data_IF_169077031704
#
_entry.id   IF_169077031704
#
_cell.length_a   1.000
_cell.length_b   1.000
_cell.length_c   1.000
_cell.angle_alpha   90.00
_cell.angle_beta   90.00
_cell.angle_gamma   90.00
#
_symmetry.space_group_name_H-M   'P 1'
#
loop_
_entity.id
_entity.type
_entity.pdbx_description
1 polymer ?
#
# COMPACT_ATOMS: atom_id res chain seq x y z
N UNK A 1 -21.89 -45.98 60.14
CA UNK A 1 -21.06 -44.80 60.62
C UNK A 1 -21.33 -43.84 59.30
N UNK A 2 -22.44 -43.17 59.00
CA UNK A 2 -22.72 -41.78 59.57
C UNK A 2 -22.19 -41.06 58.68
N UNK A 3 -22.68 -40.03 57.78
CA UNK A 3 -23.63 -39.11 58.16
C UNK A 3 -23.76 -38.03 57.05
N UNK A 4 -24.61 -37.58 56.10
CA UNK A 4 -25.69 -36.45 56.12
C UNK A 4 -24.93 -35.63 56.38
N UNK A 5 -25.00 -34.46 54.97
CA UNK A 5 -26.12 -33.15 54.08
C UNK A 5 -25.53 -32.07 55.28
N UNK A 6 -24.95 -30.55 54.36
CA UNK A 6 -25.87 -29.49 54.61
C UNK A 6 -25.15 -28.86 53.55
N UNK A 7 -25.74 -28.20 52.80
CA UNK A 7 -26.51 -26.96 51.89
C UNK A 7 -25.70 -25.98 52.45
N UNK A 8 -25.61 -25.07 51.77
CA UNK A 8 -25.71 -23.35 51.78
C UNK A 8 -25.98 -22.50 49.84
N UNK A 9 -27.38 -22.10 50.35
CA UNK A 9 -27.79 -21.42 49.40
C UNK A 9 -27.40 -19.66 49.65
N UNK A 10 -28.10 -18.83 48.77
CA UNK A 10 -28.43 -17.55 48.51
C UNK A 10 -26.80 -16.72 48.51
N UNK A 11 -26.67 -15.75 47.32
CA UNK A 11 -27.64 -14.83 47.19
C UNK A 11 -27.67 -14.13 45.87
N UNK A 12 -29.00 -13.87 45.20
CA UNK A 12 -28.91 -12.79 43.71
C UNK A 12 -28.43 -11.40 44.48
N UNK A 13 -27.74 -10.86 43.23
CA UNK A 13 -28.11 -9.26 43.51
C UNK A 13 -27.96 -8.77 42.04
N UNK A 14 -29.28 -8.38 41.59
CA UNK A 14 -29.86 -8.18 40.68
C UNK A 14 -29.35 -6.63 40.23
N UNK A 15 -28.45 -5.98 39.59
CA UNK A 15 -28.50 -4.52 39.76
C UNK A 15 -29.22 -4.14 38.17
N UNK A 16 -30.36 -3.64 38.62
CA UNK A 16 -30.84 -2.79 36.54
C UNK A 16 -30.80 -1.74 37.03
N UNK A 17 -30.19 -0.49 36.86
CA UNK A 17 -30.06 1.21 36.31
C UNK A 17 -29.35 1.72 35.59
N UNK A 18 -30.25 1.66 34.53
CA UNK A 18 -30.72 2.97 33.80
C UNK A 18 -29.69 3.55 33.15
N UNK A 19 -30.19 3.73 31.73
CA UNK A 19 -29.97 4.72 30.82
C UNK A 19 -29.71 6.23 31.22
N UNK A 20 -28.94 6.91 30.23
CA UNK A 20 -28.96 7.85 29.87
C UNK A 20 -28.11 8.58 28.65
N UNK A 21 -28.90 8.59 27.67
CA UNK A 21 -28.40 9.18 26.77
C UNK A 21 -28.00 11.24 26.59
N UNK A 22 -26.87 11.01 26.26
CA UNK A 22 -26.01 12.21 26.00
C UNK A 22 -25.74 12.33 24.63
N UNK A 23 -26.59 12.35 23.42
CA UNK A 23 -26.59 13.23 22.33
C UNK A 23 -26.78 14.87 22.55
N UNK A 24 -25.71 15.89 22.46
CA UNK A 24 -25.68 16.89 22.07
C UNK A 24 -24.37 17.56 21.76
N UNK A 25 -24.29 17.60 20.21
CA UNK A 25 -23.92 18.68 19.46
C UNK A 25 -22.45 18.60 19.91
N UNK A 26 -21.73 19.15 18.75
CA UNK A 26 -20.37 19.34 17.75
C UNK A 26 -21.00 20.79 17.75
N UNK A 27 -20.28 21.51 18.15
CA UNK A 27 -19.92 23.48 17.16
C UNK A 27 -18.98 22.66 16.54
N UNK A 28 -18.59 23.09 14.79
CA UNK A 28 -18.13 23.75 14.61
C UNK A 28 -18.09 23.91 12.65
N UNK A 29 -18.74 25.18 12.35
CA UNK A 29 -18.32 25.85 11.25
C UNK A 29 -17.00 26.19 10.93
N UNK A 30 -16.76 25.51 9.61
CA UNK A 30 -15.47 26.29 9.19
C UNK A 30 -15.40 26.02 7.55
N UNK A 31 -16.26 26.81 6.92
CA UNK A 31 -15.90 26.34 5.05
C UNK A 31 -14.56 25.89 4.93
N UNK A 32 -14.01 25.43 3.88
CA UNK A 32 -12.49 26.00 3.45
C UNK A 32 -12.60 25.46 2.10
N UNK A 33 -13.56 26.41 1.43
CA UNK A 33 -12.93 25.68 -0.43
C UNK A 33 -11.78 25.26 -0.70
N UNK A 34 -11.43 24.07 -1.61
CA UNK A 34 -10.04 23.74 -2.21
C UNK A 34 -10.75 23.18 -3.74
N UNK A 35 -10.20 23.76 -4.34
CA UNK A 35 -10.42 23.68 -6.02
C UNK A 35 -10.22 22.21 -6.72
N UNK A 36 -11.24 21.35 -7.37
CA UNK A 36 -10.80 20.80 -8.36
C UNK A 36 -9.93 20.72 -9.26
N UNK A 37 -8.42 20.21 -8.88
CA UNK A 37 -7.27 19.94 -10.01
C UNK A 37 -7.71 19.38 -11.27
N UNK A 38 -8.76 19.87 -12.14
CA UNK A 38 -8.64 20.08 -13.82
C UNK A 38 -7.33 20.60 -13.98
N UNK A 39 -6.10 19.02 -14.22
CA UNK A 39 -4.99 19.35 -15.38
C UNK A 39 -5.63 19.53 -16.89
N UNK A 40 -6.33 20.28 -17.54
CA UNK A 40 -6.39 20.09 -18.60
C UNK A 40 -5.39 20.26 -19.62
N UNK A 41 -4.47 19.17 -20.12
CA UNK A 41 -3.90 19.18 -21.38
C UNK A 41 -3.97 20.04 -22.35
N UNK A 42 -3.54 21.04 -22.44
CA UNK A 42 -3.91 21.72 -23.61
C UNK A 42 -3.38 21.36 -24.78
N UNK A 43 -3.10 20.61 -25.48
CA UNK A 43 -2.12 20.58 -27.07
C UNK A 43 -2.55 21.57 -28.04
N UNK A 44 -1.89 22.89 -28.10
CA UNK A 44 -1.94 23.80 -28.83
C UNK A 44 -1.41 23.54 -30.07
N UNK A 45 -2.33 22.86 -30.74
CA UNK A 45 -2.17 22.55 -32.38
C UNK A 45 -1.94 23.95 -33.07
N UNK A 46 -0.79 24.43 -33.68
CA UNK A 46 -0.76 25.63 -34.29
C UNK A 46 -0.72 25.08 -35.42
N UNK A 47 -1.82 25.08 -36.81
CA UNK A 47 -2.16 25.15 -37.99
C UNK A 47 -1.20 26.27 -38.72
N UNK A 48 0.12 25.91 -39.40
CA UNK A 48 0.39 26.75 -40.39
C UNK A 48 0.92 25.99 -41.81
N UNK A 49 -0.45 25.91 -42.70
CA UNK A 49 0.00 25.83 -44.56
C UNK A 49 0.84 27.08 -44.64
N UNK A 50 1.73 26.82 -45.57
CA UNK A 50 1.69 27.14 -46.72
C UNK A 50 1.45 26.17 -48.24
N UNK A 51 1.16 26.10 -49.31
CA UNK A 51 1.47 25.47 -50.62
C UNK A 51 3.19 26.20 -50.87
N UNK A 52 3.62 24.84 -51.55
CA UNK A 52 3.79 25.37 -52.18
C UNK A 52 4.55 23.92 -53.30
N UNK A 53 4.25 23.92 -54.59
CA UNK A 53 4.80 23.10 -56.02
C UNK A 53 6.17 23.39 -55.73
N UNK A 54 6.83 22.23 -56.34
CA UNK A 54 7.85 22.40 -57.69
C UNK A 54 8.73 20.66 -57.31
N UNK A 55 8.33 20.12 -58.39
CA UNK A 55 9.67 19.46 -59.39
C UNK A 55 9.80 17.58 -59.15
N UNK A 56 9.11 17.00 -59.41
CA UNK A 56 9.59 15.49 -59.69
C UNK A 56 10.78 15.78 -60.33
N UNK A 57 12.25 15.18 -59.68
CA UNK A 57 12.98 14.48 -60.07
C UNK A 57 13.00 13.04 -59.27
N UNK A 58 12.93 12.02 -60.90
CA UNK A 58 13.46 11.07 -60.39
C UNK A 58 15.23 10.99 -60.66
N UNK A 59 15.59 10.18 -59.44
CA UNK A 59 17.26 9.85 -59.48
C UNK A 59 16.69 8.36 -59.29
N UNK A 60 16.84 7.33 -59.64
CA UNK A 60 16.98 6.02 -59.28
C UNK A 60 18.44 5.86 -58.78
N UNK A 61 18.57 5.86 -57.33
CA UNK A 61 19.63 5.66 -56.55
C UNK A 61 19.32 4.35 -56.04
N UNK A 62 19.75 3.18 -56.64
CA UNK A 62 19.65 1.83 -55.70
C UNK A 62 20.81 1.94 -55.05
N UNK A 63 20.88 2.34 -53.41
CA UNK A 63 21.63 2.49 -52.63
C UNK A 63 21.07 1.46 -51.57
N UNK A 64 21.69 0.31 -51.65
CA UNK A 64 21.53 -1.21 -50.88
C UNK A 64 21.36 -0.55 -49.48
N UNK A 65 20.37 -0.02 -48.90
CA UNK A 65 20.21 0.17 -47.79
C UNK A 65 19.93 -1.28 -46.77
N UNK A 66 20.83 -1.20 -46.06
CA UNK A 66 21.31 -2.31 -44.91
C UNK A 66 20.56 -2.29 -44.22
N UNK A 67 19.62 -3.49 -43.72
CA UNK A 67 18.17 -3.58 -43.07
C UNK A 67 18.64 -2.50 -41.64
N UNK A 68 18.11 -1.65 -41.16
CA UNK A 68 18.33 -1.31 -39.58
C UNK A 68 18.46 -1.86 -38.26
N UNK A 69 19.73 -2.04 -38.28
CA UNK A 69 20.14 -3.43 -37.08
C UNK A 69 19.49 -3.38 -36.18
N UNK A 70 18.47 -3.90 -35.98
CA UNK A 70 17.43 -3.85 -34.87
C UNK A 70 18.23 -3.65 -33.40
N UNK A 71 18.46 -2.28 -32.49
CA UNK A 71 18.74 -1.72 -31.60
C UNK A 71 18.06 -2.51 -30.88
N UNK A 72 19.01 -3.60 -30.43
CA UNK A 72 18.52 -4.74 -29.32
C UNK A 72 18.40 -3.95 -27.83
N UNK A 73 17.18 -3.40 -27.45
CA UNK A 73 17.04 -2.73 -26.20
C UNK A 73 17.68 -3.62 -25.57
N UNK A 74 18.37 -3.46 -24.14
CA UNK A 74 18.80 -3.95 -23.27
C UNK A 74 17.60 -4.66 -22.21
N UNK A 75 17.86 -5.68 -21.85
CA UNK A 75 16.56 -6.24 -20.89
C UNK A 75 16.30 -5.48 -19.88
N UNK A 76 15.20 -5.04 -19.16
CA UNK A 76 14.96 -4.51 -18.18
C UNK A 76 15.26 -4.51 -17.05
N UNK A 77 15.76 -3.48 -16.34
CA UNK A 77 16.37 -3.83 -14.78
C UNK A 77 15.58 -4.04 -14.23
N UNK A 78 15.58 -5.43 -13.49
CA UNK A 78 15.11 -5.93 -12.55
C UNK A 78 15.16 -5.14 -10.95
N UNK A 79 13.86 -5.20 -10.52
CA UNK A 79 13.77 -4.04 -9.34
C UNK A 79 12.77 -5.31 -8.15
N UNK A 80 13.71 -5.64 -7.19
CA UNK A 80 12.59 -6.71 -6.14
C UNK A 80 12.44 -6.19 -4.86
N UNK A 81 11.68 -5.93 -4.45
CA UNK A 81 10.64 -4.92 -3.37
C UNK A 81 10.06 -5.99 -2.11
N UNK A 82 10.88 -5.96 -1.51
CA UNK A 82 9.58 -6.54 -0.10
C UNK A 82 8.85 -5.20 0.44
N UNK A 83 7.80 -5.37 0.28
CA UNK A 83 6.53 -4.11 1.24
C UNK A 83 6.11 -4.95 2.63
N UNK A 84 6.31 -4.23 3.80
CA UNK A 84 5.74 -4.36 4.40
C UNK A 84 4.41 -3.15 5.11
N UNK A 85 3.21 -3.69 5.00
CA UNK A 85 1.80 -2.84 5.13
C UNK A 85 1.92 -2.28 6.81
N UNK A 86 0.64 -1.21 6.88
CA UNK A 86 0.52 -0.53 7.66
C UNK A 86 0.11 -1.29 9.04
N UNK A 87 -0.79 -0.73 10.02
CA UNK A 87 -1.60 -1.26 11.24
C UNK A 87 -2.73 -1.27 10.46
N UNK A 88 -3.54 -2.32 10.71
CA UNK A 88 -4.76 -3.07 10.26
C UNK A 88 -4.77 -3.25 8.66
N UNK A 89 -3.22 -3.03 8.04
CA UNK A 89 -3.57 -3.61 7.11
C UNK A 89 -3.28 -5.03 6.70
N UNK A 90 -2.88 -5.44 5.43
CA UNK A 90 -2.40 -6.78 5.17
C UNK A 90 -1.92 -6.80 3.52
N UNK A 91 -1.37 -7.95 3.43
CA UNK A 91 -0.57 -7.97 2.23
C UNK A 91 -1.26 -7.69 0.87
N UNK A 92 -2.75 -8.52 0.20
CA UNK A 92 -3.30 -8.10 -0.63
C UNK A 92 -3.78 -6.29 -0.31
N UNK A 93 -4.28 -6.14 -0.08
CA UNK A 93 -4.45 -4.62 0.02
C UNK A 93 -3.36 -3.32 0.04
N UNK A 94 -2.21 -3.62 0.47
CA UNK A 94 -0.92 -3.37 0.30
C UNK A 94 -0.57 -3.59 -0.89
N UNK A 95 -0.72 -4.26 -1.65
CA UNK A 95 -0.28 -4.50 -2.98
C UNK A 95 -0.81 -3.81 -4.08
N UNK A 96 -2.67 -3.89 -3.58
CA UNK A 96 -3.05 -3.08 -5.03
C UNK A 96 -2.84 -1.29 -4.39
N UNK A 97 -2.54 -1.23 -3.25
CA UNK A 97 -1.96 0.52 -3.19
C UNK A 97 -0.56 0.68 -4.39
N UNK A 98 -0.21 -0.73 -4.30
CA UNK A 98 1.46 -0.19 -4.58
C UNK A 98 1.54 -0.46 -6.43
N UNK A 99 -0.13 -0.82 -6.66
CA UNK A 99 -0.39 -0.82 -8.22
C UNK A 99 0.32 0.10 -8.75
N UNK A 100 0.22 1.49 -8.66
CA UNK A 100 0.91 2.46 -9.30
C UNK A 100 2.41 2.54 -9.99
N UNK A 101 2.97 1.76 -8.78
CA UNK A 101 4.94 2.21 -8.63
C UNK A 101 4.82 1.00 -9.84
N UNK A 102 4.14 0.04 -10.00
CA UNK A 102 4.19 -1.01 -10.87
C UNK A 102 4.05 -0.55 -12.53
N UNK A 103 3.29 0.31 -12.18
CA UNK A 103 2.85 1.24 -13.92
C UNK A 103 4.20 2.30 -14.04
N UNK A 104 4.33 3.24 -12.90
CA UNK A 104 5.43 3.98 -13.16
C UNK A 104 6.63 2.99 -13.22
N UNK A 105 7.12 2.22 -12.67
CA UNK A 105 8.24 1.80 -13.00
C UNK A 105 7.99 1.31 -14.79
N UNK A 106 7.21 0.37 -15.18
CA UNK A 106 7.12 0.05 -16.69
C UNK A 106 7.44 0.88 -17.77
N UNK A 107 6.74 2.37 -17.32
CA UNK A 107 6.84 3.85 -18.26
C UNK A 107 8.69 3.96 -17.76
N UNK A 108 9.37 3.81 -16.54
CA UNK A 108 10.94 4.07 -16.87
C UNK A 108 11.60 3.03 -17.36
N UNK A 109 10.64 2.08 -17.88
CA UNK A 109 11.75 0.79 -18.21
C UNK A 109 12.44 -0.15 -17.45
N UNK A 110 11.68 -0.35 -16.36
CA UNK A 110 11.85 -1.06 -15.31
C UNK A 110 10.98 -2.12 -14.95
N UNK A 111 11.40 -3.19 -14.79
CA UNK A 111 10.53 -4.66 -14.00
C UNK A 111 10.56 -4.72 -12.38
N UNK A 112 9.62 -3.74 -11.85
CA UNK A 112 9.54 -3.49 -10.05
C UNK A 112 8.77 -5.00 -9.86
N UNK A 113 8.73 -6.02 -9.25
CA UNK A 113 8.88 -7.10 -8.89
C UNK A 113 8.12 -6.00 -7.45
N UNK A 114 7.28 -6.45 -6.60
CA UNK A 114 6.77 -6.31 -5.46
C UNK A 114 6.02 -7.91 -4.72
N UNK A 115 6.79 -8.21 -3.57
CA UNK A 115 6.26 -8.87 -2.67
C UNK A 115 5.86 -8.59 -1.25
N UNK A 116 4.85 -8.74 -1.03
CA UNK A 116 3.81 -8.21 0.14
C UNK A 116 3.64 -9.29 1.24
N UNK A 117 3.77 -9.08 2.32
CA UNK A 117 4.02 -10.21 3.55
C UNK A 117 2.91 -9.70 4.32
N UNK A 118 1.49 -10.26 4.82
CA UNK A 118 0.82 -10.08 6.29
C UNK A 118 1.30 -10.11 7.49
N UNK A 119 1.41 -9.05 8.29
CA UNK A 119 1.71 -9.34 9.48
C UNK A 119 1.06 -10.15 10.26
N UNK A 120 1.52 -10.66 11.66
CA UNK A 120 1.15 -12.13 12.12
C UNK A 120 0.00 -11.54 13.40
N UNK A 121 -0.11 -10.27 13.70
CA UNK A 121 -0.92 -10.47 15.08
C UNK A 121 -2.29 -9.99 14.07
N UNK A 122 -3.85 -10.16 14.54
CA UNK A 122 -4.86 -9.57 14.13
C UNK A 122 -5.21 -8.22 14.82
N UNK A 123 -5.64 -7.22 14.19
CA UNK A 123 -6.01 -6.34 14.67
C UNK A 123 -7.15 -5.01 13.83
N UNK A 124 -8.50 -4.70 14.74
CA UNK A 124 -9.19 -4.38 14.00
C UNK A 124 -9.55 -5.11 12.28
N UNK A 125 -9.94 -4.40 11.68
CA UNK A 125 -10.02 -5.51 9.95
C UNK A 125 -8.92 -6.37 9.44
N UNK A 126 -7.62 -6.08 10.18
CA UNK A 126 -6.50 -6.44 9.51
C UNK A 126 -5.59 -6.72 10.23
N UNK A 127 -4.63 -6.63 10.48
CA UNK A 127 -2.90 -7.11 11.16
C UNK A 127 -2.23 -5.71 11.33
N UNK A 128 -1.53 -6.42 12.01
CA UNK A 128 -0.28 -5.57 12.84
C UNK A 128 1.02 -6.32 13.53
N UNK A 129 2.29 -5.97 13.16
CA UNK A 129 3.36 -6.16 13.65
C UNK A 129 3.70 -6.74 14.56
N UNK A 130 2.79 -5.67 15.66
CA UNK A 130 2.79 -5.91 17.05
C UNK A 130 1.87 -5.14 17.86
N UNK A 131 1.59 -5.99 19.09
CA UNK A 131 0.60 -5.59 19.79
C UNK A 131 1.11 -4.34 20.44
N UNK A 132 -0.18 -3.27 20.44
CA UNK A 132 0.22 -2.03 21.74
C UNK A 132 -0.36 -2.43 22.63
N UNK A 133 0.32 -1.90 23.97
CA UNK A 133 -0.68 -2.11 25.03
C UNK A 133 -1.94 -0.95 25.17
N UNK A 134 -2.82 -0.75 25.63
CA UNK A 134 -3.97 0.23 26.00
C UNK A 134 -3.46 1.62 26.90
N UNK A 135 -3.89 2.21 25.76
CA UNK A 135 -3.25 3.65 26.19
C UNK A 135 -2.32 4.40 25.70
N UNK A 136 -1.00 3.27 25.31
CA UNK A 136 0.09 3.35 25.49
C UNK A 136 0.31 4.03 23.44
N UNK A 137 1.21 5.34 23.42
CA UNK A 137 1.43 5.48 22.40
C UNK A 137 3.01 4.47 21.93
N UNK A 138 3.05 4.25 20.59
CA UNK A 138 4.10 3.53 20.21
C UNK A 138 5.75 3.95 20.66
N UNK A 139 5.64 5.38 20.49
CA UNK A 139 7.06 6.18 21.42
C UNK A 139 7.13 6.35 23.11
N UNK A 140 6.53 5.59 23.55
CA UNK A 140 6.34 5.21 25.00
C UNK A 140 6.20 4.05 25.13
N UNK A 141 5.97 3.33 24.17
CA UNK A 141 6.63 1.60 24.65
C UNK A 141 7.57 1.47 25.14
N UNK A 142 7.55 0.51 26.67
CA UNK A 142 8.77 0.08 26.68
C UNK A 142 8.71 -1.67 26.36
N UNK A 143 7.83 -2.10 25.28
CA UNK A 143 7.47 -3.44 24.85
C UNK A 143 6.78 -3.31 23.79
N UNK A 144 7.15 -4.25 22.76
CA UNK A 144 6.50 -4.52 21.23
C UNK A 144 6.02 -5.76 21.63
N UNK A 145 5.25 -6.23 21.95
CA UNK A 145 4.28 -8.04 21.96
C UNK A 145 4.30 -8.17 20.89
N UNK A 146 4.98 -9.43 20.16
CA UNK A 146 4.93 -10.07 18.96
C UNK A 146 5.88 -9.83 18.48
N UNK A 147 6.73 -8.43 18.61
CA UNK A 147 7.77 -8.42 17.73
C UNK A 147 9.06 -9.41 17.29
N UNK A 148 9.00 -9.91 17.98
CA UNK A 148 10.00 -11.49 17.74
C UNK A 148 9.11 -11.96 16.71
N UNK A 149 8.32 -12.25 16.25
CA UNK A 149 7.48 -13.11 15.47
C UNK A 149 7.79 -12.61 14.56
N UNK A 150 7.20 -11.25 14.42
CA UNK A 150 7.02 -10.59 13.20
C UNK A 150 8.40 -10.24 12.56
N UNK A 151 9.64 -9.83 13.48
CA UNK A 151 10.67 -10.23 12.81
C UNK A 151 11.33 -10.83 12.17
N UNK A 152 10.90 -12.78 12.64
CA UNK A 152 11.77 -14.13 12.19
C UNK A 152 10.62 -14.19 10.97
N UNK A 153 9.24 -14.06 10.58
CA UNK A 153 8.45 -13.65 9.26
C UNK A 153 8.94 -13.25 8.40
N UNK A 154 9.71 -11.75 8.59
CA UNK A 154 10.54 -10.97 7.40
C UNK A 154 11.59 -11.09 7.39
N UNK A 155 12.69 -11.89 8.50
CA UNK A 155 13.50 -12.50 8.04
C UNK A 155 13.25 -14.14 7.48
N UNK A 156 12.56 -14.99 7.61
CA UNK A 156 12.31 -15.89 6.84
C UNK A 156 12.08 -15.90 5.42
N UNK A 157 11.38 -14.44 5.49
CA UNK A 157 10.94 -13.85 3.53
C UNK A 157 12.43 -14.00 3.21
N UNK A 158 13.15 -12.64 3.88
CA UNK A 158 14.04 -12.28 2.78
C UNK A 158 15.17 -13.72 2.60
N UNK A 159 15.25 -14.72 3.44
CA UNK A 159 15.80 -15.64 3.11
C UNK A 159 15.36 -16.55 1.67
N UNK A 160 13.79 -16.90 1.37
CA UNK A 160 13.57 -17.07 0.23
C UNK A 160 13.81 -16.49 -0.78
N UNK A 161 14.20 -15.33 -1.34
CA UNK A 161 13.96 -14.57 -2.27
C UNK A 161 14.90 -13.25 -1.80
N UNK A 162 15.68 -12.78 -3.15
CA UNK A 162 16.38 -11.89 -3.25
C UNK A 162 15.70 -10.39 -3.10
N UNK A 163 16.30 -9.88 -2.63
CA UNK A 163 15.77 -8.07 -2.61
C UNK A 163 16.22 -7.15 -2.56
N UNK A 164 16.12 -6.26 -3.41
CA UNK A 164 17.18 -4.88 -3.45
C UNK A 164 17.04 -3.86 -2.35
N UNK A 165 15.34 -4.14 -2.10
CA UNK A 165 15.01 -2.95 -0.99
C UNK A 165 13.77 -3.46 -0.57
N UNK A 166 13.97 -2.80 0.93
CA UNK A 166 12.79 -3.03 1.96
C UNK A 166 11.88 -1.93 2.00
N UNK A 167 10.83 -1.72 1.80
CA UNK A 167 9.94 -1.22 2.24
C UNK A 167 9.31 -1.07 3.36
N UNK A 168 8.52 0.30 3.87
CA UNK A 168 7.43 0.07 5.01
C UNK A 168 6.18 1.53 4.83
N UNK A 169 5.50 1.09 5.45
CA UNK A 169 4.07 2.57 5.22
C UNK A 169 3.92 2.32 6.75
N UNK A 170 4.38 3.30 8.00
CA UNK A 170 3.58 2.96 9.22
C UNK A 170 4.29 1.84 9.81
N UNK A 171 3.44 1.33 11.23
CA UNK A 171 3.66 0.17 11.94
C UNK A 171 3.53 -0.95 10.86
#
# INVERSE_FOLDING_TARGET
>A
VGGARLSCRWCFSLAIATSISCLLFLPTTTAALRAPWTAAVSFLIHPQSPSDNTQIRMASSLSSKEPPKEEETPPPKVIRLLALHGSEGNAANFQERLEPWKIAATAAHWDLQITTVTAPVPKGRGYAWWSMPPNVRSYNATEYPHFEKSSQLVLETLETDEYDYVVGFSQ
#
